data_IF_052548767029
#
_entry.id   IF_052548767029
#
_cell.length_a   1.000
_cell.length_b   1.000
_cell.length_c   1.000
_cell.angle_alpha   90.00
_cell.angle_beta   90.00
_cell.angle_gamma   90.00
#
_symmetry.space_group_name_H-M   'P 1'
#
loop_
_entity.id
_entity.type
_entity.pdbx_description
1 polymer ?
#
# COMPACT_ATOMS: atom_id res chain seq x y z
N UNK A 1 14.81 8.39 -6.41
CA UNK A 1 13.92 7.13 -5.91
C UNK A 1 13.18 6.17 -6.42
N UNK A 2 13.50 5.08 -5.91
CA UNK A 2 12.68 3.75 -6.91
C UNK A 2 11.49 4.02 -6.12
N UNK A 3 10.89 4.59 -4.86
CA UNK A 3 9.83 4.88 -4.20
C UNK A 3 9.13 6.22 -4.65
N UNK A 4 8.06 6.91 -5.17
CA UNK A 4 7.40 7.68 -5.79
C UNK A 4 5.96 7.95 -5.52
N UNK A 5 5.26 9.13 -4.96
CA UNK A 5 3.91 8.90 -4.21
C UNK A 5 3.42 10.42 -4.69
N UNK A 6 1.94 10.27 -4.91
CA UNK A 6 1.47 11.76 -5.05
C UNK A 6 0.12 11.50 -4.27
N UNK A 7 -0.34 12.71 -3.57
CA UNK A 7 -1.70 12.58 -2.57
C UNK A 7 -2.32 13.75 -3.99
N UNK A 8 -3.36 13.32 -4.26
CA UNK A 8 -4.58 14.03 -4.36
C UNK A 8 -5.62 14.38 -3.41
N UNK A 9 -5.45 15.54 -2.87
CA UNK A 9 -6.51 15.72 -1.77
C UNK A 9 -7.93 15.70 -2.32
N UNK A 10 -8.37 16.40 -3.52
CA UNK A 10 -9.87 16.36 -3.98
C UNK A 10 -10.27 14.94 -4.09
N UNK A 11 -9.71 14.44 -4.65
CA UNK A 11 -10.26 12.60 -5.01
C UNK A 11 -9.98 12.22 -3.72
N UNK A 12 -9.45 12.55 -2.54
CA UNK A 12 -9.12 11.95 -1.53
C UNK A 12 -8.22 10.31 -2.08
N UNK A 13 -7.26 10.60 -2.62
CA UNK A 13 -6.55 9.32 -3.58
C UNK A 13 -4.69 9.63 -3.28
N UNK A 14 -3.97 8.49 -2.67
CA UNK A 14 -2.79 8.31 -2.94
C UNK A 14 -2.49 7.33 -3.59
N UNK A 15 -1.85 8.17 -4.53
CA UNK A 15 -0.82 6.85 -5.63
C UNK A 15 0.89 6.83 -5.54
N UNK A 16 0.97 5.75 -5.10
CA UNK A 16 2.65 5.30 -5.41
C UNK A 16 3.13 4.38 -6.51
N UNK A 17 4.27 4.59 -6.72
CA UNK A 17 4.90 3.71 -7.79
C UNK A 17 6.21 3.15 -7.22
N UNK A 18 6.26 1.67 -6.92
CA UNK A 18 7.77 2.03 -7.26
C UNK A 18 8.72 0.95 -8.37
N UNK A 19 9.71 1.81 -8.53
CA UNK A 19 10.54 1.43 -9.09
C UNK A 19 12.08 0.54 -9.15
N UNK A 20 12.17 -0.24 -9.59
CA UNK A 20 13.63 -1.36 -8.84
C UNK A 20 13.23 -1.79 -7.27
N UNK A 21 14.29 -1.70 -6.63
CA UNK A 21 14.40 -2.16 -5.08
C UNK A 21 14.20 -1.08 -4.40
N UNK A 22 12.80 -1.88 -3.10
CA UNK A 22 12.47 -0.88 -1.98
C UNK A 22 12.68 -1.69 -0.92
N UNK A 23 13.15 -0.66 -0.33
CA UNK A 23 13.67 -0.81 1.32
C UNK A 23 12.84 -0.25 2.37
N UNK A 24 12.85 -0.83 3.78
CA UNK A 24 12.01 -0.62 4.54
C UNK A 24 12.03 0.86 4.70
N UNK A 25 13.43 1.24 4.74
CA UNK A 25 13.38 2.98 4.88
C UNK A 25 12.34 3.73 4.32
N UNK A 26 12.55 3.66 2.97
CA UNK A 26 11.82 4.00 1.40
C UNK A 26 10.12 3.64 2.41
N UNK A 27 9.71 2.76 2.52
CA UNK A 27 8.34 2.54 2.68
C UNK A 27 8.07 3.29 3.77
N UNK A 28 8.59 3.19 5.14
CA UNK A 28 8.55 3.96 6.33
C UNK A 28 8.78 5.61 5.97
N UNK A 29 9.17 6.21 4.99
CA UNK A 29 8.94 7.23 4.60
C UNK A 29 8.30 7.70 4.07
N UNK A 30 7.32 6.94 3.15
CA UNK A 30 6.05 7.10 2.53
C UNK A 30 5.42 6.39 3.86
N UNK A 31 4.98 6.16 4.29
CA UNK A 31 3.77 5.65 5.58
C UNK A 31 4.16 7.45 6.39
N UNK A 32 5.57 7.38 6.91
CA UNK A 32 5.34 8.93 7.37
C UNK A 32 4.93 10.10 6.97
N UNK A 33 5.23 10.26 5.51
CA UNK A 33 4.73 11.19 4.88
C UNK A 33 2.95 10.89 4.61
N UNK A 34 2.32 10.01 4.38
CA UNK A 34 0.77 9.76 4.26
C UNK A 34 0.12 10.58 6.02
N UNK A 35 0.97 10.10 6.79
CA UNK A 35 0.28 10.11 8.47
C UNK A 35 0.73 12.14 8.16
N UNK A 36 1.66 12.77 8.26
CA UNK A 36 2.25 14.09 7.79
C UNK A 36 0.94 14.80 7.03
N UNK A 37 0.51 14.18 5.87
CA UNK A 37 -0.09 14.91 5.44
C UNK A 37 -1.74 14.93 5.47
N UNK A 38 -2.14 13.56 6.45
CA UNK A 38 -3.21 13.52 6.93
C UNK A 38 -4.14 12.85 6.15
N UNK A 39 -3.14 11.90 5.49
CA UNK A 39 -3.60 10.90 4.04
C UNK A 39 -4.32 9.20 4.62
N UNK A 40 -3.97 9.19 5.69
CA UNK A 40 -4.42 7.94 6.33
C UNK A 40 -5.75 7.23 6.01
N UNK A 41 -6.70 8.41 5.74
CA UNK A 41 -8.33 7.82 5.48
C UNK A 41 -7.92 7.94 4.27
N UNK A 42 -7.18 8.21 3.13
CA UNK A 42 -7.16 8.14 1.85
C UNK A 42 -7.65 7.00 1.01
N UNK A 43 -8.25 6.90 -0.33
CA UNK A 43 -8.14 5.85 -0.65
C UNK A 43 -6.54 5.40 -1.25
N UNK A 44 -5.97 4.54 -1.55
CA UNK A 44 -4.75 4.18 -2.46
C UNK A 44 -4.54 3.49 -3.16
N UNK A 45 -3.71 3.52 -3.79
CA UNK A 45 -2.83 3.19 -4.64
C UNK A 45 -1.70 2.83 -4.94
N UNK A 46 -1.19 1.29 -4.65
CA UNK A 46 -0.07 1.12 -4.69
C UNK A 46 0.68 0.42 -5.84
N UNK A 47 1.19 0.78 -6.78
CA UNK A 47 1.67 0.35 -7.94
C UNK A 47 3.39 -0.31 -7.71
N UNK A 48 3.04 -1.54 -7.08
CA UNK A 48 4.30 -2.13 -7.03
C UNK A 48 5.11 -3.14 -8.55
N UNK A 49 3.98 -3.02 -9.93
CA UNK A 49 4.22 -3.85 -10.77
C UNK A 49 6.19 -3.74 -11.30
N UNK A 50 6.22 -2.69 -11.31
CA UNK A 50 8.08 -2.30 -11.47
C UNK A 50 8.56 -2.23 -10.54
N UNK A 51 8.36 -2.61 -9.31
CA UNK A 51 9.07 -3.18 -8.19
C UNK A 51 9.82 -4.91 -7.71
N UNK A 52 10.87 -4.41 -6.55
CA UNK A 52 11.68 -5.23 -6.29
C UNK A 52 11.76 -4.91 -4.74
N UNK A 53 11.72 -6.34 -3.72
CA UNK A 53 11.58 -5.73 -2.66
C UNK A 53 13.20 -6.97 -2.39
N UNK A 54 14.19 -7.16 -1.36
CA UNK A 54 14.47 -8.12 -1.16
C UNK A 54 14.29 -7.86 0.79
N UNK A 55 13.23 -7.22 1.06
CA UNK A 55 13.32 -7.45 2.14
C UNK A 55 12.72 -8.67 3.05
N UNK A 56 13.20 -9.37 3.92
CA UNK A 56 13.21 -10.49 4.74
C UNK A 56 11.22 -10.48 4.70
N UNK A 57 10.69 -11.70 5.16
CA UNK A 57 9.82 -12.09 5.48
C UNK A 57 9.44 -11.30 7.18
N UNK A 58 10.27 -11.07 7.86
CA UNK A 58 9.90 -10.32 8.87
C UNK A 58 10.19 -8.33 8.90
N UNK A 59 11.13 -8.35 7.91
CA UNK A 59 10.60 -6.88 7.70
C UNK A 59 9.22 -6.38 6.99
N UNK A 60 9.19 -7.48 6.41
CA UNK A 60 7.88 -7.33 5.87
C UNK A 60 6.66 -7.20 6.61
N UNK A 61 6.34 -8.15 7.62
CA UNK A 61 5.80 -8.38 8.72
C UNK A 61 6.01 -7.08 9.65
N UNK A 62 6.82 -6.75 9.82
CA UNK A 62 6.86 -5.21 10.95
C UNK A 62 6.27 -4.26 9.88
N UNK A 63 6.35 -4.03 9.07
CA UNK A 63 5.24 -3.08 7.82
C UNK A 63 4.20 -3.35 8.32
N UNK A 64 3.93 -4.55 7.89
CA UNK A 64 2.62 -5.01 8.28
C UNK A 64 1.83 -4.68 9.58
N UNK A 65 2.28 -4.28 10.58
CA UNK A 65 2.29 -4.64 11.87
C UNK A 65 2.07 -2.82 12.24
N UNK A 66 3.00 -2.27 11.66
CA UNK A 66 2.86 -0.56 11.87
C UNK A 66 1.49 -0.16 11.31
N UNK A 67 1.55 -0.66 10.14
CA UNK A 67 -0.13 -0.26 9.79
C UNK A 67 -1.03 -0.49 10.41
N UNK A 68 -0.95 -1.84 10.93
CA UNK A 68 -2.66 -2.85 12.05
C UNK A 68 -2.35 -1.44 12.86
N UNK A 69 -0.88 -0.53 13.77
CA UNK A 69 -1.15 0.20 14.72
C UNK A 69 -1.63 1.09 14.21
N UNK A 70 -1.09 1.69 13.59
CA UNK A 70 -2.03 3.09 12.70
C UNK A 70 -3.49 3.29 12.20
N UNK A 71 -4.03 1.93 11.63
CA UNK A 71 -5.57 1.61 12.15
C UNK A 71 -6.17 1.70 13.19
N UNK A 72 -5.28 1.17 14.01
CA UNK A 72 -6.11 1.86 15.47
C UNK A 72 -6.19 3.01 16.36
N UNK A 73 -5.44 3.62 15.43
CA UNK A 73 -5.11 5.26 16.12
C UNK A 73 -5.91 6.16 15.18
N UNK A 74 -6.10 5.82 13.85
CA UNK A 74 -7.39 6.47 13.23
C UNK A 74 -7.75 5.42 12.02
N UNK A 75 -8.95 5.63 10.91
CA UNK A 75 -9.16 4.59 9.89
C UNK A 75 -8.40 4.08 8.61
N UNK A 76 -7.47 3.78 8.17
CA UNK A 76 -6.33 4.23 7.23
C UNK A 76 -7.92 3.40 6.08
N UNK A 77 -8.13 4.05 5.05
CA UNK A 77 -8.68 4.02 3.64
C UNK A 77 -8.38 2.73 2.85
N UNK A 78 -8.97 2.61 2.07
CA UNK A 78 -8.99 1.03 1.15
C UNK A 78 -8.04 1.06 0.38
N UNK A 79 -7.02 -0.04 0.26
CA UNK A 79 -5.51 -0.01 -0.61
C UNK A 79 -5.56 -1.13 -1.45
N UNK A 80 -5.47 -0.95 -3.07
CA UNK A 80 -5.31 -1.37 -3.70
C UNK A 80 -3.47 -1.23 -3.96
N UNK A 81 -3.28 -2.77 -4.11
CA UNK A 81 -1.41 -3.09 -4.14
C UNK A 81 -1.66 -3.84 -5.55
N UNK A 82 -0.73 -3.17 -6.54
CA UNK A 82 -0.53 -4.19 -7.78
C UNK A 82 1.20 -4.74 -7.67
N UNK A 83 1.18 -5.87 -8.17
CA UNK A 83 2.44 -6.48 -7.57
C UNK A 83 2.94 -7.87 -8.60
N UNK A 84 4.13 -7.85 -9.01
CA UNK A 84 4.36 -8.75 -10.16
C UNK A 84 3.64 -10.83 -9.85
N UNK A 85 3.46 -11.36 -10.88
CA UNK A 85 2.58 -12.30 -10.45
C UNK A 85 3.67 -13.45 -9.43
N UNK A 86 4.65 -13.43 -9.12
CA UNK A 86 5.42 -14.12 -8.55
C UNK A 86 5.44 -13.82 -6.75
N UNK A 87 4.72 -12.59 -6.72
CA UNK A 87 4.66 -11.81 -5.46
C UNK A 87 3.55 -11.63 -4.95
N UNK A 88 2.45 -12.01 -5.80
CA UNK A 88 0.89 -12.34 -5.22
C UNK A 88 0.93 -12.63 -4.30
N UNK A 89 0.79 -14.60 -4.53
CA UNK A 89 0.85 -15.23 -3.73
C UNK A 89 1.42 -15.26 -2.33
N UNK A 90 2.48 -14.87 -1.74
CA UNK A 90 3.03 -14.38 -0.43
C UNK A 90 2.83 -13.11 0.01
N UNK A 91 2.57 -12.25 -0.66
CA UNK A 91 2.30 -10.70 -0.29
C UNK A 91 0.92 -10.86 0.11
N UNK A 92 -0.15 -11.65 -0.64
CA UNK A 92 -1.70 -11.73 -0.59
C UNK A 92 -1.48 -12.37 0.94
N UNK A 93 -0.90 -13.36 1.67
CA UNK A 93 -1.15 -13.99 2.64
C UNK A 93 -0.62 -13.04 3.46
N UNK A 94 0.68 -12.43 3.43
CA UNK A 94 0.95 -11.23 4.71
C UNK A 94 -0.22 -10.34 4.76
N UNK A 95 -0.70 -9.89 3.79
CA UNK A 95 -1.61 -8.90 3.75
C UNK A 95 -2.76 -8.95 4.53
N UNK A 96 -3.36 -10.27 3.80
CA UNK A 96 -4.40 -10.92 4.29
C UNK A 96 -4.31 -11.18 5.61
N UNK A 97 -3.41 -11.71 6.19
CA UNK A 97 -3.41 -11.82 7.92
C UNK A 97 -3.14 -10.70 8.91
N UNK A 98 -2.82 -9.53 8.43
CA UNK A 98 -2.43 -8.24 8.49
C UNK A 98 -3.65 -7.48 8.73
N UNK A 99 -4.15 -7.29 7.38
CA UNK A 99 -5.46 -6.59 7.14
C UNK A 99 -6.79 -7.00 7.39
N UNK A 100 -6.94 -8.13 8.47
CA UNK A 100 -7.76 -8.50 8.80
C UNK A 100 -8.46 -7.53 9.33
N UNK A 101 -7.83 -6.34 9.60
CA UNK A 101 -8.76 -5.04 10.36
C UNK A 101 -9.77 -4.49 9.09
N UNK A 102 -10.83 -5.04 9.02
CA UNK A 102 -12.08 -3.83 8.52
C UNK A 102 -11.84 -2.69 7.76
N UNK A 103 -10.87 -3.23 6.21
CA UNK A 103 -10.16 -1.89 5.45
C UNK A 103 -10.40 -3.15 4.08
N UNK A 104 -11.16 -2.33 3.18
CA UNK A 104 -11.25 -2.75 2.18
C UNK A 104 -9.39 -2.70 1.77
N UNK A 105 -8.65 -4.29 1.11
CA UNK A 105 -7.75 -4.23 0.70
C UNK A 105 -7.72 -5.57 -0.11
N UNK A 106 -7.11 -5.26 -1.49
CA UNK A 106 -7.12 -6.17 -3.14
C UNK A 106 -5.71 -6.13 -3.53
N UNK A 107 -5.31 -7.46 -4.17
CA UNK A 107 -3.66 -7.53 -4.42
C UNK A 107 -4.20 -7.57 -5.89
N UNK A 108 -3.55 -6.90 -6.91
CA UNK A 108 -3.95 -7.17 -8.28
C UNK A 108 -2.50 -7.56 -8.83
N UNK A 109 -2.53 -8.31 -9.95
CA UNK A 109 -1.57 -8.34 -11.12
C UNK A 109 -1.24 -7.28 -12.37
N UNK A 110 -2.26 -6.39 -12.65
CA UNK A 110 -2.62 -5.50 -13.38
C UNK A 110 -2.82 -4.00 -12.70
N UNK A 111 -2.04 -2.62 -12.93
CA UNK A 111 -2.62 -1.77 -12.65
C UNK A 111 -3.82 -0.95 -13.31
N UNK A 112 -4.32 -1.57 -14.35
CA UNK A 112 -5.56 -1.01 -14.69
C UNK A 112 -6.63 -1.47 -14.21
N UNK A 113 -6.93 -2.58 -13.32
CA UNK A 113 -7.55 -3.29 -12.44
C UNK A 113 -7.80 -2.93 -10.96
N UNK A 114 -6.50 -2.46 -10.83
CA UNK A 114 -6.34 -1.73 -9.10
C UNK A 114 -6.90 -0.35 -9.19
N UNK A 115 -6.74 0.22 -10.40
CA UNK A 115 -7.34 1.69 -10.45
C UNK A 115 -8.81 1.65 -10.69
N UNK A 116 -9.62 0.98 -11.64
CA UNK A 116 -10.67 0.76 -11.64
C UNK A 116 -11.76 0.41 -10.18
N UNK A 117 -10.82 -0.51 -9.41
CA UNK A 117 -11.54 -0.74 -8.18
C UNK A 117 -11.78 0.27 -7.01
N UNK A 118 -10.30 0.92 -7.17
CA UNK A 118 -10.26 1.95 -6.27
C UNK A 118 -10.79 3.09 -6.97
N UNK A 119 -10.94 3.12 -7.74
CA UNK A 119 -11.71 4.19 -8.42
C UNK A 119 -13.39 3.64 -8.04
N UNK A 120 -14.12 2.68 -7.75
CA UNK A 120 -15.42 2.38 -7.19
C UNK A 120 -15.81 2.67 -5.95
N UNK A 121 -14.86 2.71 -5.10
CA UNK A 121 -14.88 2.91 -3.79
C UNK A 121 -15.25 4.35 -3.65
N UNK A 122 -16.00 4.60 -2.37
CA UNK A 122 -16.14 6.51 -1.98
C UNK A 122 -14.82 6.80 -1.57
N UNK A 123 -14.85 7.91 -1.61
CA UNK A 123 -13.73 8.71 -1.47
C UNK A 123 -13.87 9.36 0.28
#
# INVERSE_FOLDING_TARGET
MPLHWTIDPEQKLMTAVAEGEVTRAEFEAYLNAMGEAGANGYRKLFDGSRGDTRMPAEEILALGVRMRTAHETGPMGPLAVVVPDNLAEPLGRVLGMLAAARRPMRVFGEVGAARKWIGSLPG
#
